data_IF_778464590467
#
_entry.id   IF_778464590467
#
_cell.length_a   1.000
_cell.length_b   1.000
_cell.length_c   1.000
_cell.angle_alpha   90.00
_cell.angle_beta   90.00
_cell.angle_gamma   90.00
#
_symmetry.space_group_name_H-M   'P 1'
#
loop_
_entity.id
_entity.type
_entity.pdbx_description
1 polymer ?
#
# COMPACT_ATOMS: atom_id res chain seq x y z
N UNK A 1 6.06 -12.83 -25.73
CA UNK A 1 6.59 -11.75 -25.50
C UNK A 1 5.62 -10.34 -24.96
N UNK A 2 5.82 -9.32 -23.93
CA UNK A 2 5.06 -8.23 -23.65
C UNK A 2 6.32 -7.26 -23.72
N UNK A 3 6.01 -6.06 -24.25
CA UNK A 3 6.48 -4.52 -24.46
C UNK A 3 6.20 -3.45 -23.55
N UNK A 4 6.68 -3.14 -22.41
CA UNK A 4 6.32 -1.73 -21.84
C UNK A 4 7.24 -0.65 -22.63
N UNK A 5 6.59 0.34 -23.05
CA UNK A 5 7.38 1.38 -23.82
C UNK A 5 6.83 2.96 -23.19
N UNK A 6 7.02 4.11 -23.11
CA UNK A 6 6.47 5.29 -22.91
C UNK A 6 5.45 5.39 -23.82
N UNK A 7 4.28 5.88 -23.01
CA UNK A 7 3.25 6.73 -24.05
C UNK A 7 3.74 7.87 -24.46
N UNK A 8 3.02 8.59 -25.77
CA UNK A 8 2.91 9.98 -26.18
C UNK A 8 2.97 10.79 -25.53
N UNK A 9 4.43 11.73 -25.40
CA UNK A 9 4.62 12.53 -24.13
C UNK A 9 3.65 14.01 -24.60
N UNK A 10 2.48 13.77 -24.59
CA UNK A 10 1.37 14.91 -24.90
C UNK A 10 1.53 16.02 -23.51
N UNK A 11 2.49 15.74 -22.87
CA UNK A 11 2.83 16.61 -21.57
C UNK A 11 1.13 16.85 -20.57
N UNK A 12 0.06 16.35 -20.93
CA UNK A 12 -1.05 16.65 -20.15
C UNK A 12 -2.25 14.90 -19.33
N UNK A 13 -1.28 13.77 -19.98
CA UNK A 13 -1.52 12.52 -19.15
C UNK A 13 -1.22 11.88 -17.69
N UNK A 14 -1.48 11.32 -17.11
CA UNK A 14 -0.72 10.93 -15.90
C UNK A 14 0.01 9.53 -16.03
N UNK A 15 0.55 9.42 -17.35
CA UNK A 15 1.90 8.65 -17.44
C UNK A 15 2.82 9.28 -17.62
N UNK A 16 2.50 10.77 -18.10
CA UNK A 16 4.06 11.61 -18.37
C UNK A 16 4.06 11.76 -17.10
N UNK A 17 3.29 12.33 -16.28
CA UNK A 17 3.59 12.38 -14.36
C UNK A 17 4.33 10.93 -14.19
N UNK A 18 4.18 10.04 -13.73
CA UNK A 18 4.58 8.90 -13.71
C UNK A 18 5.95 8.88 -14.18
N UNK A 19 6.38 8.47 -15.76
CA UNK A 19 7.23 8.65 -16.40
C UNK A 19 8.55 9.71 -15.72
N UNK A 20 8.15 10.85 -16.17
CA UNK A 20 8.53 11.82 -15.71
C UNK A 20 8.80 12.77 -14.79
N UNK A 21 7.44 13.24 -13.94
CA UNK A 21 8.18 13.59 -12.76
C UNK A 21 8.16 13.09 -11.42
N UNK A 22 7.21 11.92 -11.07
CA UNK A 22 7.97 11.26 -10.46
C UNK A 22 9.10 9.99 -10.39
N UNK A 23 9.25 9.76 -11.46
CA UNK A 23 10.63 8.89 -11.92
C UNK A 23 10.33 7.68 -11.84
N UNK A 24 8.85 7.32 -11.74
CA UNK A 24 8.68 6.11 -11.22
C UNK A 24 9.12 4.81 -12.33
N UNK A 25 9.39 4.81 -13.67
CA UNK A 25 9.89 4.00 -14.46
C UNK A 25 11.21 3.48 -13.79
N UNK A 26 12.11 4.38 -13.85
CA UNK A 26 13.66 4.25 -13.31
C UNK A 26 13.73 3.08 -11.82
N UNK A 27 12.81 3.49 -11.10
CA UNK A 27 12.85 2.14 -10.60
C UNK A 27 12.26 0.77 -10.63
N UNK A 28 11.40 0.31 -11.68
CA UNK A 28 11.31 -0.62 -11.90
C UNK A 28 12.16 -1.05 -13.12
N UNK A 29 12.99 -0.20 -13.70
CA UNK A 29 13.84 -0.67 -15.05
C UNK A 29 15.21 -1.07 -13.95
N UNK A 30 15.40 -0.70 -13.01
CA UNK A 30 16.91 -1.24 -11.69
C UNK A 30 16.24 -2.30 -11.27
N UNK A 31 14.90 -2.08 -11.11
CA UNK A 31 14.63 -4.03 -10.59
C UNK A 31 14.86 -4.63 -11.41
N UNK A 32 13.93 -4.56 -12.28
CA UNK A 32 14.00 -6.06 -13.52
C UNK A 32 15.88 -6.44 -14.32
N UNK A 33 16.80 -5.23 -13.93
CA UNK A 33 18.01 -5.09 -14.49
C UNK A 33 18.92 -6.22 -13.48
N UNK A 34 18.68 -5.92 -11.93
CA UNK A 34 19.21 -6.46 -10.49
C UNK A 34 18.45 -7.42 -10.31
N UNK A 35 17.70 -7.32 -10.41
CA UNK A 35 16.72 -8.50 -9.17
C UNK A 35 15.68 -9.79 -10.01
N UNK A 36 15.43 -9.33 -11.50
CA UNK A 36 14.58 -10.05 -12.04
C UNK A 36 15.06 -12.10 -11.83
N UNK A 37 14.08 -12.57 -11.72
CA UNK A 37 14.66 -14.02 -11.53
C UNK A 37 15.20 -14.51 -10.06
N UNK A 38 15.47 -13.63 -9.57
CA UNK A 38 16.68 -13.75 -8.22
C UNK A 38 15.67 -14.23 -6.66
N UNK A 39 14.69 -13.31 -6.51
CA UNK A 39 13.45 -13.31 -5.83
C UNK A 39 13.00 -14.59 -5.56
N UNK A 40 12.27 -14.83 -4.06
CA UNK A 40 11.79 -15.78 -3.36
C UNK A 40 10.36 -15.43 -3.95
N UNK A 41 9.77 -14.66 -4.69
CA UNK A 41 8.71 -14.23 -5.19
C UNK A 41 8.96 -14.69 -7.22
N UNK A 42 7.50 -15.60 -7.56
CA UNK A 42 7.79 -15.31 -8.93
C UNK A 42 7.55 -13.82 -9.75
N UNK A 43 8.66 -13.43 -10.09
CA UNK A 43 8.43 -11.94 -11.40
C UNK A 43 8.40 -12.74 -12.47
N UNK A 44 8.21 -11.66 -13.27
CA UNK A 44 8.07 -11.82 -15.33
C UNK A 44 9.46 -11.70 -15.61
N UNK A 45 9.84 -12.78 -16.41
CA UNK A 45 11.47 -13.02 -16.92
C UNK A 45 11.79 -11.45 -17.56
N UNK A 46 12.71 -10.73 -17.83
CA UNK A 46 13.44 -9.73 -18.15
C UNK A 46 13.90 -9.90 -19.74
N UNK A 47 13.86 -9.87 -20.64
CA UNK A 47 15.11 -9.95 -21.67
C UNK A 47 15.73 -8.88 -22.15
N UNK A 48 15.07 -7.21 -21.91
CA UNK A 48 15.81 -6.27 -22.14
C UNK A 48 15.08 -5.10 -21.27
N UNK A 49 15.75 -4.01 -20.72
CA UNK A 49 15.58 -3.15 -20.27
C UNK A 49 16.16 -2.01 -19.86
N UNK A 50 16.07 -0.66 -20.35
CA UNK A 50 16.81 0.25 -20.84
C UNK A 50 16.29 1.76 -20.81
N UNK A 51 16.55 2.30 -20.23
CA UNK A 51 16.08 4.05 -19.70
C UNK A 51 16.89 5.16 -20.24
N UNK A 52 16.92 6.12 -20.70
CA UNK A 52 17.51 7.30 -21.66
C UNK A 52 16.83 7.96 -20.19
N UNK A 53 18.05 8.50 -19.19
CA UNK A 53 17.51 9.07 -18.17
C UNK A 53 17.44 10.75 -18.56
N UNK A 54 17.91 11.36 -19.69
CA UNK A 54 17.78 12.69 -19.79
C UNK A 54 16.82 12.52 -20.89
N UNK A 55 15.81 11.62 -21.28
CA UNK A 55 14.83 12.07 -21.99
C UNK A 55 13.71 11.13 -21.56
N UNK A 56 14.02 10.47 -20.55
CA UNK A 56 12.46 9.41 -19.42
C UNK A 56 12.13 8.74 -20.57
N UNK A 57 12.47 8.54 -21.88
CA UNK A 57 12.63 7.43 -22.84
C UNK A 57 12.73 6.01 -22.09
N UNK A 58 12.42 5.28 -21.93
CA UNK A 58 12.05 3.56 -21.91
C UNK A 58 11.70 2.46 -22.86
N UNK A 59 12.67 1.40 -22.60
CA UNK A 59 11.71 0.26 -23.15
C UNK A 59 12.04 -0.95 -22.52
N UNK A 60 11.24 -1.88 -22.08
CA UNK A 60 11.04 -3.08 -21.46
C UNK A 60 10.44 -4.68 -22.62
N UNK A 61 11.12 -5.17 -22.65
CA UNK A 61 10.91 -6.70 -23.14
C UNK A 61 10.81 -7.94 -22.21
N UNK A 62 9.85 -7.97 -21.87
CA UNK A 62 9.63 -9.06 -20.54
C UNK A 62 9.04 -10.59 -21.35
N UNK A 63 8.66 -10.99 -20.51
CA UNK A 63 8.28 -12.28 -20.26
C UNK A 63 6.21 -12.00 -19.97
N UNK A 64 5.66 -12.58 -21.30
CA UNK A 64 4.42 -12.42 -21.44
C UNK A 64 3.67 -13.29 -20.77
N UNK A 65 3.32 -12.79 -19.47
CA UNK A 65 2.58 -13.58 -18.32
C UNK A 65 1.32 -14.51 -19.17
N UNK A 66 1.52 -15.87 -19.11
CA UNK A 66 0.02 -16.83 -19.89
C UNK A 66 -0.77 -17.40 -18.96
N UNK A 67 -1.39 -15.99 -19.04
CA UNK A 67 -2.51 -15.79 -17.53
C UNK A 67 -3.79 -17.20 -18.02
N UNK A 68 -4.80 -17.75 -17.34
CA UNK A 68 -5.46 -18.20 -17.69
C UNK A 68 -6.58 -18.02 -18.38
N UNK A 69 -8.03 -18.17 -19.14
CA UNK A 69 -9.18 -17.92 -19.93
C UNK A 69 -10.16 -18.07 -18.47
N UNK A 70 -10.80 -17.11 -18.10
CA UNK A 70 -11.93 -17.06 -17.62
C UNK A 70 -12.45 -17.44 -17.81
N UNK A 71 -13.03 -18.22 -18.83
CA UNK A 71 -14.11 -19.17 -19.21
C UNK A 71 -13.62 -20.91 -18.94
N UNK A 72 -12.41 -21.03 -18.34
CA UNK A 72 -11.75 -22.48 -18.07
C UNK A 72 -12.50 -22.96 -16.74
N UNK A 73 -12.96 -23.94 -16.14
CA UNK A 73 -13.60 -23.93 -15.17
C UNK A 73 -12.69 -24.46 -14.13
N UNK A 74 -11.27 -25.32 -14.48
CA UNK A 74 -10.76 -25.59 -13.76
C UNK A 74 -8.82 -25.87 -14.32
N UNK A 75 -8.05 -25.28 -13.14
CA UNK A 75 -6.86 -25.11 -13.58
C UNK A 75 -5.62 -26.16 -13.11
N UNK A 76 -5.08 -26.67 -13.80
CA UNK A 76 -3.81 -27.60 -13.30
C UNK A 76 -2.70 -26.88 -12.75
N UNK A 77 -1.65 -27.93 -12.18
CA UNK A 77 -0.59 -27.83 -11.10
C UNK A 77 0.03 -26.84 -12.46
N UNK A 78 0.29 -25.39 -11.53
CA UNK A 78 1.53 -24.50 -12.19
C UNK A 78 0.46 -23.22 -13.23
N UNK A 79 -0.39 -23.81 -13.59
CA UNK A 79 -1.22 -22.57 -14.83
C UNK A 79 -1.85 -21.22 -13.87
N UNK A 80 -1.50 -20.57 -14.61
CA UNK A 80 -1.22 -19.35 -13.97
C UNK A 80 -3.09 -18.77 -14.33
N UNK A 81 -3.67 -18.68 -12.93
CA UNK A 81 -5.20 -17.71 -12.99
C UNK A 81 -5.19 -16.74 -13.80
N UNK A 82 -6.79 -16.48 -13.97
CA UNK A 82 -6.54 -15.50 -14.83
C UNK A 82 -6.22 -13.88 -13.69
N UNK A 83 -6.12 -12.76 -14.30
CA UNK A 83 -5.68 -11.72 -13.54
C UNK A 83 -6.80 -11.16 -13.33
N UNK A 84 -6.54 -10.72 -11.97
CA UNK A 84 -7.38 -10.14 -11.00
C UNK A 84 -7.94 -8.60 -11.64
N UNK A 85 -9.16 -8.60 -11.51
CA UNK A 85 -9.25 -6.70 -12.02
C UNK A 85 -9.51 -6.09 -10.16
N UNK A 86 -8.14 -4.78 -11.34
CA UNK A 86 -8.42 -3.47 -10.46
C UNK A 86 -9.34 -3.12 -9.00
N UNK A 87 -9.53 -3.22 -7.99
CA UNK A 87 -11.01 -3.12 -7.10
C UNK A 87 -11.98 -3.79 -8.01
N UNK A 88 -11.91 -4.85 -8.53
CA UNK A 88 -13.11 -5.56 -8.89
C UNK A 88 -12.59 -7.34 -8.05
N UNK A 89 -12.34 -7.15 -6.89
CA UNK A 89 -11.75 -8.67 -5.97
C UNK A 89 -13.07 -9.30 -5.47
N UNK A 90 -14.93 -8.89 -5.50
CA UNK A 90 -16.03 -9.29 -5.71
C UNK A 90 -16.03 -10.07 -6.60
N UNK A 91 -14.98 -10.30 -7.78
CA UNK A 91 -15.34 -11.46 -9.00
C UNK A 91 -14.58 -12.83 -8.75
N UNK A 92 -13.38 -12.35 -7.73
CA UNK A 92 -12.19 -13.48 -7.12
C UNK A 92 -13.01 -14.37 -6.94
N UNK A 93 -13.29 -16.15 -7.69
CA UNK A 93 -13.85 -16.86 -6.91
C UNK A 93 -12.88 -17.96 -5.73
N UNK A 94 -11.35 -17.76 -5.59
CA UNK A 94 -10.59 -18.11 -4.85
C UNK A 94 -9.75 -16.81 -4.05
N UNK A 95 -10.34 -16.03 -3.87
CA UNK A 95 -10.00 -14.78 -2.95
C UNK A 95 -9.38 -14.80 -1.80
N UNK A 96 -9.89 -15.84 -0.93
CA UNK A 96 -9.41 -16.46 0.22
C UNK A 96 -7.82 -16.93 0.68
N UNK A 97 -7.56 -17.44 -0.52
CA UNK A 97 -6.58 -18.26 -0.96
C UNK A 97 -5.66 -17.31 -1.58
N UNK A 98 -6.31 -16.93 -2.08
CA UNK A 98 -4.66 -15.55 -2.81
C UNK A 98 -4.53 -14.56 -2.26
N UNK A 99 -4.97 -14.18 -1.24
CA UNK A 99 -4.60 -13.41 -0.21
C UNK A 99 -3.92 -13.49 1.03
N UNK A 100 -4.11 -15.11 1.70
CA UNK A 100 -2.86 -15.24 2.41
C UNK A 100 -1.75 -15.89 1.29
N UNK A 101 -1.74 -16.04 0.07
CA UNK A 101 -0.74 -16.97 -1.13
C UNK A 101 0.22 -15.07 -0.77
N UNK A 102 -0.31 -14.04 -1.23
CA UNK A 102 -0.14 -13.04 -1.17
C UNK A 102 0.91 -12.00 0.13
N UNK A 103 -0.06 -12.56 0.99
CA UNK A 103 0.67 -12.31 2.57
C UNK A 103 2.18 -13.11 2.53
N UNK A 104 2.15 -14.28 2.42
CA UNK A 104 3.22 -15.02 2.22
C UNK A 104 4.17 -14.68 1.84
N UNK A 105 3.66 -14.29 0.19
CA UNK A 105 4.45 -13.75 -0.93
C UNK A 105 5.44 -12.47 -0.04
N UNK A 106 4.78 -11.55 -0.01
CA UNK A 106 5.05 -10.33 1.11
C UNK A 106 6.08 -10.84 1.62
N UNK A 107 5.49 -11.75 2.63
CA UNK A 107 6.66 -12.04 3.99
C UNK A 107 8.28 -12.56 3.15
N UNK A 108 7.70 -13.47 2.56
CA UNK A 108 9.06 -14.22 1.60
C UNK A 108 10.19 -12.97 1.14
N UNK A 109 9.21 -12.19 0.42
CA UNK A 109 9.81 -11.17 -0.30
C UNK A 109 10.88 -9.57 0.52
N UNK A 110 10.16 -9.69 1.59
CA UNK A 110 10.51 -8.86 2.38
C UNK A 110 11.82 -9.57 3.55
N UNK A 111 11.11 -10.53 3.96
CA UNK A 111 12.47 -11.57 4.52
C UNK A 111 13.60 -11.87 3.83
N UNK A 112 13.73 -11.87 2.24
CA UNK A 112 14.91 -11.88 1.61
C UNK A 112 15.41 -10.52 1.65
N UNK A 113 14.70 -9.49 1.20
CA UNK A 113 15.54 -8.54 1.45
C UNK A 113 16.45 -7.88 2.84
N UNK A 114 15.76 -8.24 4.01
CA UNK A 114 16.21 -8.14 5.10
C UNK A 114 17.20 -9.34 5.47
N UNK A 115 17.65 -10.11 4.75
CA UNK A 115 18.66 -11.55 4.67
C UNK A 115 19.81 -10.29 3.93
N UNK A 116 19.47 -10.07 2.56
CA UNK A 116 20.28 -9.08 1.34
C UNK A 116 21.05 -8.02 2.07
N UNK A 117 20.28 -7.40 3.04
CA UNK A 117 20.61 -6.02 3.84
C UNK A 117 21.59 -5.99 4.68
N UNK A 118 21.55 -7.39 5.35
CA UNK A 118 22.46 -7.46 6.57
C UNK A 118 23.85 -7.56 5.69
N UNK A 119 24.08 -8.25 4.66
CA UNK A 119 25.33 -8.40 3.82
C UNK A 119 25.93 -7.14 2.45
N UNK A 120 25.03 -6.71 2.06
CA UNK A 120 25.55 -5.78 1.45
C UNK A 120 24.63 -4.65 1.50
N UNK A 121 24.91 -3.65 1.04
CA UNK A 121 23.85 -2.37 1.04
C UNK A 121 23.59 -2.18 -0.70
N UNK A 122 24.07 -2.87 -1.47
CA UNK A 122 23.85 -2.56 -3.13
C UNK A 122 22.41 -2.31 -3.14
N UNK A 123 21.63 -3.39 -2.76
CA UNK A 123 20.17 -3.13 -3.07
C UNK A 123 19.43 -1.86 -2.58
N UNK A 124 19.99 -1.37 -1.66
CA UNK A 124 19.40 -0.52 -1.03
C UNK A 124 19.87 0.70 -1.22
N UNK A 125 21.33 0.78 -1.76
CA UNK A 125 21.60 2.31 -2.51
C UNK A 125 21.15 2.25 -3.78
N UNK A 126 20.60 1.20 -4.59
CA UNK A 126 19.78 1.51 -6.12
C UNK A 126 18.60 2.20 -5.27
N UNK A 127 17.70 2.14 -4.61
CA UNK A 127 16.51 2.39 -4.47
C UNK A 127 16.45 3.45 -3.19
N UNK A 128 17.00 3.89 -2.98
CA UNK A 128 16.81 4.65 -1.53
C UNK A 128 18.12 5.81 -2.47
N UNK A 129 17.59 7.42 -1.39
CA UNK A 129 18.62 8.35 -1.67
C UNK A 129 19.84 8.51 -0.25
N UNK A 130 20.94 8.34 -0.79
CA UNK A 130 22.41 8.35 0.23
C UNK A 130 21.82 9.33 1.19
N UNK A 131 21.25 10.74 1.76
CA UNK A 131 21.15 11.12 2.78
C UNK A 131 20.09 10.28 3.44
N UNK A 132 19.08 9.80 3.04
CA UNK A 132 18.15 9.28 3.85
C UNK A 132 18.29 7.67 4.51
N UNK A 133 19.22 7.11 3.74
CA UNK A 133 19.95 6.03 4.11
C UNK A 133 20.60 6.14 5.30
N UNK A 134 21.49 7.29 5.44
CA UNK A 134 22.48 7.86 6.45
C UNK A 134 21.62 8.14 7.62
N UNK A 135 20.38 9.00 7.45
CA UNK A 135 19.52 9.08 8.50
C UNK A 135 19.26 7.67 9.11
N UNK A 136 18.75 7.10 8.27
CA UNK A 136 17.91 5.59 8.73
C UNK A 136 18.87 4.52 9.91
N UNK A 137 20.27 4.44 8.95
CA UNK A 137 21.23 3.61 10.10
C UNK A 137 21.66 4.10 11.33
N UNK A 138 21.65 5.42 11.49
CA UNK A 138 22.13 6.23 12.72
C UNK A 138 21.02 6.12 13.55
N UNK A 139 19.71 6.10 13.42
CA UNK A 139 18.23 6.08 14.29
C UNK A 139 18.73 4.19 14.52
N UNK A 140 19.03 3.00 13.18
CA UNK A 140 18.89 1.92 13.75
C UNK A 140 19.53 1.49 14.68
N UNK A 141 20.81 1.98 14.48
CA UNK A 141 21.63 1.99 15.83
C UNK A 141 21.84 1.98 17.01
N UNK A 142 20.63 3.12 17.35
CA UNK A 142 20.00 3.19 18.79
C UNK A 142 18.91 2.87 18.81
N UNK A 143 18.42 2.12 17.79
CA UNK A 143 16.93 1.32 18.27
C UNK A 143 17.14 0.14 18.17
N UNK A 144 18.21 -0.56 17.93
CA UNK A 144 18.18 -2.27 17.87
C UNK A 144 18.84 -2.80 18.78
N UNK A 145 19.26 -2.07 20.07
CA UNK A 145 19.15 -2.76 21.51
C UNK A 145 17.93 -2.70 22.34
N UNK A 146 17.10 -2.03 21.52
CA UNK A 146 15.97 -1.37 22.86
C UNK A 146 14.50 -2.43 22.63
N UNK A 147 14.23 -2.76 23.96
CA UNK A 147 12.75 -3.20 23.58
C UNK A 147 11.69 -2.38 23.70
N UNK A 148 10.55 -2.93 23.38
CA UNK A 148 9.71 -2.08 23.06
C UNK A 148 9.52 -1.31 23.76
N UNK A 149 9.34 -1.04 25.44
CA UNK A 149 9.19 0.07 26.56
C UNK A 149 10.85 1.28 25.83
N UNK A 150 11.49 0.85 25.96
CA UNK A 150 12.93 1.79 25.98
C UNK A 150 12.51 2.19 24.48
N UNK A 151 12.63 1.46 23.01
CA UNK A 151 11.90 1.96 22.06
C UNK A 151 11.06 2.99 21.72
N UNK A 152 9.67 2.82 22.70
CA UNK A 152 8.64 4.35 22.89
C UNK A 152 9.18 5.60 23.53
N UNK A 153 9.87 5.14 24.45
CA UNK A 153 10.80 6.14 25.05
C UNK A 153 11.76 6.99 24.03
N UNK A 154 12.12 6.11 23.63
CA UNK A 154 13.52 7.03 22.46
C UNK A 154 12.51 7.38 21.05
N UNK A 155 11.84 6.96 20.99
CA UNK A 155 10.15 8.09 19.73
C UNK A 155 9.80 9.48 20.21
N UNK A 156 9.54 9.24 21.97
CA UNK A 156 9.67 10.36 22.19
C UNK A 156 10.38 11.65 22.19
N UNK A 157 11.96 11.14 22.57
CA UNK A 157 12.62 12.04 22.84
C UNK A 157 13.23 12.29 21.20
N UNK A 158 13.05 11.66 20.44
CA UNK A 158 13.11 11.77 18.94
C UNK A 158 12.60 13.08 18.55
N UNK A 159 11.25 12.86 18.23
CA UNK A 159 10.07 14.05 18.08
C UNK A 159 10.13 15.49 19.33
N UNK A 160 11.08 15.47 20.29
CA UNK A 160 11.26 16.70 20.89
C UNK A 160 12.87 17.13 20.35
N UNK A 161 13.44 16.38 19.79
CA UNK A 161 14.59 16.88 18.87
C UNK A 161 14.62 17.67 18.36
N UNK A 162 14.98 19.09 18.21
CA UNK A 162 14.57 19.90 16.89
C UNK A 162 15.27 20.04 15.34
N UNK A 163 16.35 18.85 15.53
CA UNK A 163 17.15 18.00 14.54
C UNK A 163 16.45 17.15 13.70
N UNK A 164 15.41 16.64 14.28
CA UNK A 164 14.88 15.43 13.91
C UNK A 164 13.43 16.16 13.22
N UNK A 165 12.87 17.39 13.65
CA UNK A 165 11.76 17.97 13.04
C UNK A 165 11.44 17.93 12.15
N UNK A 166 12.77 18.27 10.72
CA UNK A 166 12.73 18.41 9.39
C UNK A 166 12.22 16.92 8.66
N UNK A 167 13.02 15.76 9.51
CA UNK A 167 12.66 14.23 9.28
C UNK A 167 11.38 14.03 8.85
N UNK A 168 10.78 14.30 10.41
CA UNK A 168 9.50 13.95 10.76
C UNK A 168 8.38 14.77 9.95
N UNK A 169 8.84 15.73 9.40
CA UNK A 169 8.17 16.74 8.69
C UNK A 169 7.90 16.38 7.01
N UNK A 170 9.29 15.73 6.95
CA UNK A 170 9.15 14.92 5.74
C UNK A 170 8.07 13.80 5.00
N UNK A 171 7.91 13.41 6.33
CA UNK A 171 6.97 12.06 6.62
C UNK A 171 5.52 11.71 6.80
N UNK A 172 4.25 10.99 5.90
CA UNK A 172 3.52 11.55 5.57
C UNK A 172 2.92 12.85 5.38
N UNK A 173 1.21 13.17 5.65
CA UNK A 173 0.67 14.73 4.71
C UNK A 173 0.77 14.90 6.39
N UNK A 174 1.15 16.93 6.36
CA UNK A 174 1.00 17.95 6.83
C UNK A 174 -0.29 17.89 7.31
N UNK A 175 -0.49 18.30 8.93
CA UNK A 175 -2.47 18.20 9.58
C UNK A 175 -2.76 18.97 8.36
N UNK A 176 -2.86 20.25 8.20
CA UNK A 176 -3.44 21.17 7.70
C UNK A 176 -4.31 20.33 6.46
N UNK A 177 -3.08 19.59 5.47
CA UNK A 177 -3.10 19.25 4.23
C UNK A 177 -4.26 17.89 4.28
N UNK A 178 -3.89 17.57 5.39
CA UNK A 178 -4.74 16.23 5.81
C UNK A 178 -6.51 16.60 5.92
N UNK A 179 -6.23 17.47 6.97
CA UNK A 179 -7.38 18.03 7.19
C UNK A 179 -8.14 18.35 6.53
N UNK A 180 -7.68 19.15 5.08
CA UNK A 180 -8.47 19.65 3.54
C UNK A 180 -8.77 18.33 3.21
N UNK A 181 -7.98 17.56 2.97
CA UNK A 181 -8.32 16.43 2.10
C UNK A 181 -9.59 15.67 2.67
N UNK A 182 -9.43 15.75 3.67
CA UNK A 182 -10.89 14.56 4.82
C UNK A 182 -12.20 15.53 4.54
N UNK A 183 -12.33 17.04 4.39
CA UNK A 183 -13.20 17.69 4.34
C UNK A 183 -13.63 18.03 3.15
N UNK A 184 -12.51 17.46 2.24
CA UNK A 184 -13.26 17.49 0.99
C UNK A 184 -13.59 15.98 0.62
N UNK A 185 -13.64 15.02 1.29
CA UNK A 185 -14.31 13.74 0.85
C UNK A 185 -15.70 14.00 1.44
N UNK A 186 -15.83 15.04 2.77
CA UNK A 186 -16.78 14.68 3.45
C UNK A 186 -17.75 15.67 2.65
N UNK A 187 -17.19 16.65 1.98
CA UNK A 187 -17.75 17.58 1.05
C UNK A 187 -18.52 16.83 0.15
N UNK A 188 -17.69 16.09 -1.05
CA UNK A 188 -18.14 14.64 -2.10
C UNK A 188 -18.91 14.01 -1.54
N UNK A 189 -18.82 12.95 -0.43
CA UNK A 189 -19.64 12.20 0.24
C UNK A 189 -21.37 12.40 0.44
N UNK A 190 -21.39 14.04 1.26
CA UNK A 190 -22.45 13.85 2.01
C UNK A 190 -23.23 15.47 0.54
N UNK A 191 -22.66 15.75 -0.49
CA UNK A 191 -23.14 17.21 -1.39
C UNK A 191 -23.42 16.47 -3.05
N UNK A 192 -22.49 15.32 -3.09
CA UNK A 192 -22.56 14.89 -4.37
C UNK A 192 -23.08 13.43 -4.59
N UNK A 193 -22.29 12.36 -3.61
CA UNK A 193 -22.37 11.04 -4.29
C UNK A 193 -23.05 10.18 -2.94
N UNK A 194 -24.12 10.97 -2.23
CA UNK A 194 -24.34 10.06 -0.85
C UNK A 194 -25.25 8.90 -1.18
N UNK A 195 -25.78 9.08 -2.09
CA UNK A 195 -26.97 8.30 -2.63
C UNK A 195 -26.29 6.94 -3.49
N UNK A 196 -24.72 6.86 -4.30
CA UNK A 196 -24.38 6.07 -4.77
C UNK A 196 -23.36 5.17 -3.48
N UNK A 197 -23.34 5.25 -1.99
CA UNK A 197 -22.53 4.69 -1.34
C UNK A 197 -23.56 3.58 -0.13
N UNK A 198 -23.24 2.80 -0.04
CA UNK A 198 -24.08 1.78 0.94
C UNK A 198 -24.76 2.84 1.93
N UNK A 199 -26.33 2.24 1.67
CA UNK A 199 -26.93 3.55 3.13
C UNK A 199 -25.85 3.22 5.10
N UNK A 200 -25.39 2.01 5.51
CA UNK A 200 -25.07 2.12 6.63
C UNK A 200 -23.48 2.85 6.66
N UNK A 201 -23.09 3.28 5.56
CA UNK A 201 -21.42 3.76 5.84
C UNK A 201 -21.92 5.67 5.57
N UNK A 202 -23.13 5.76 5.31
CA UNK A 202 -23.65 7.18 4.92
C UNK A 202 -24.79 7.59 6.02
N UNK A 203 -24.79 6.80 7.15
CA UNK A 203 -25.85 7.08 8.35
C UNK A 203 -25.29 8.30 8.95
N UNK A 204 -25.86 9.42 9.07
CA UNK A 204 -25.55 10.82 9.67
C UNK A 204 -24.34 10.46 11.05
N UNK A 205 -24.91 9.02 12.08
CA UNK A 205 -24.25 9.04 13.32
C UNK A 205 -22.73 8.52 12.93
N UNK A 206 -23.06 7.59 12.06
CA UNK A 206 -21.89 6.69 11.50
C UNK A 206 -20.55 7.40 10.97
N UNK A 207 -21.78 8.08 9.61
CA UNK A 207 -20.50 9.10 9.11
C UNK A 207 -19.62 10.02 9.78
N UNK A 208 -20.49 10.96 11.02
CA UNK A 208 -20.26 12.16 11.55
C UNK A 208 -18.91 10.99 12.83
N UNK A 209 -19.42 9.60 13.19
CA UNK A 209 -18.20 9.46 14.37
C UNK A 209 -16.75 8.92 13.35
N UNK A 210 -16.74 8.21 12.02
CA UNK A 210 -16.15 7.98 11.37
C UNK A 210 -14.95 9.41 11.13
N UNK A 211 -15.70 10.55 10.23
CA UNK A 211 -15.01 11.99 10.04
C UNK A 211 -14.10 12.48 11.55
N UNK A 212 -14.89 12.47 12.44
CA UNK A 212 -14.37 13.03 13.37
C UNK A 212 -13.43 12.14 14.21
N UNK A 213 -13.27 10.79 14.26
CA UNK A 213 -11.79 9.74 15.00
C UNK A 213 -11.03 10.03 13.62
N UNK A 214 -10.77 9.99 12.22
CA UNK A 214 -10.25 10.47 11.33
C UNK A 214 -9.51 11.52 11.10
N UNK A 215 -10.38 12.46 11.61
CA UNK A 215 -9.84 14.10 11.63
C UNK A 215 -8.29 14.09 12.72
N UNK A 216 -8.98 13.48 14.17
CA UNK A 216 -8.57 13.65 15.45
C UNK A 216 -7.06 12.72 14.81
N UNK A 217 -7.38 11.12 14.25
CA UNK A 217 -5.99 11.10 13.80
C UNK A 217 -4.66 11.74 13.32
N UNK A 218 -5.12 12.20 12.07
CA UNK A 218 -5.17 12.96 11.36
C UNK A 218 -3.59 14.28 11.38
N UNK A 219 -3.96 14.37 12.84
CA UNK A 219 -3.21 15.42 13.71
C UNK A 219 -1.91 14.94 13.80
N UNK A 220 -1.91 13.22 13.65
CA UNK A 220 -0.44 12.51 13.89
C UNK A 220 0.08 11.96 12.98
N UNK A 221 -0.07 12.38 11.70
CA UNK A 221 0.04 11.46 10.49
C UNK A 221 1.72 11.55 10.48
N UNK A 222 2.46 12.18 10.55
CA UNK A 222 3.69 12.36 9.96
C UNK A 222 4.19 11.90 11.41
N UNK A 223 3.78 11.92 12.69
CA UNK A 223 4.38 11.07 14.05
C UNK A 223 4.17 9.61 13.82
N UNK A 224 3.01 9.17 13.48
CA UNK A 224 2.74 7.82 12.97
C UNK A 224 3.52 7.31 12.30
N UNK A 225 3.70 8.11 11.30
CA UNK A 225 4.77 7.30 9.95
C UNK A 225 6.09 7.53 10.48
N UNK A 226 6.77 8.27 11.02
CA UNK A 226 7.90 8.58 11.68
C UNK A 226 7.85 7.13 12.66
N UNK A 227 7.18 6.92 13.53
CA UNK A 227 7.36 5.82 14.47
C UNK A 227 7.37 4.57 13.40
N UNK A 228 6.86 4.41 12.66
CA UNK A 228 7.00 3.46 11.97
C UNK A 228 8.27 2.96 11.38
N UNK A 229 8.74 4.12 10.91
CA UNK A 229 10.24 4.58 9.82
C UNK A 229 11.13 3.69 10.84
N UNK A 230 11.18 4.25 12.22
CA UNK A 230 12.19 4.52 13.24
C UNK A 230 12.55 2.31 13.85
N UNK A 231 11.39 1.92 13.27
CA UNK A 231 10.87 0.54 13.63
C UNK A 231 12.19 -0.41 12.44
N UNK A 232 13.87 -0.80 12.64
CA UNK A 232 14.81 -1.85 12.06
C UNK A 232 13.66 -3.00 11.15
N UNK A 233 12.84 -3.41 12.20
CA UNK A 233 12.26 -4.98 11.00
C UNK A 233 11.50 -4.93 10.48
N UNK A 234 11.25 -3.21 10.21
CA UNK A 234 9.99 -2.41 9.66
C UNK A 234 10.79 -1.98 7.85
N UNK A 235 12.03 -2.12 8.11
CA UNK A 235 12.99 -1.74 7.14
C UNK A 235 12.99 -3.06 5.92
N UNK A 236 12.46 -2.33 4.23
CA UNK A 236 12.55 -3.31 3.57
C UNK A 236 12.34 -2.36 2.32
N UNK A 237 12.56 -3.50 0.69
CA UNK A 237 12.64 -2.74 -0.28
C UNK A 237 11.01 -3.01 -0.50
N UNK A 238 10.13 -2.15 -0.89
CA UNK A 238 9.18 -1.49 -1.01
C UNK A 238 8.65 -1.93 -2.52
N UNK A 239 7.37 -2.97 -2.89
CA UNK A 239 6.39 -2.61 -3.74
C UNK A 239 5.26 -1.96 -3.63
N UNK A 240 5.05 -0.65 -3.91
CA UNK A 240 4.33 0.45 -3.56
C UNK A 240 2.89 0.04 -3.98
N UNK A 241 2.69 -0.86 -4.75
CA UNK A 241 1.45 -0.70 -5.36
C UNK A 241 1.10 -2.33 -5.91
N UNK A 242 1.40 -3.09 -4.65
CA UNK A 242 1.13 -4.51 -4.21
C UNK A 242 -0.09 -4.91 -4.64
N UNK A 243 -0.86 -4.62 -5.20
CA UNK A 243 -2.38 -5.04 -4.99
C UNK A 243 -2.51 -6.28 -5.40
N UNK A 244 -3.60 -7.23 -5.14
CA UNK A 244 -3.98 -8.06 -5.79
C UNK A 244 -3.70 -8.25 -7.37
N UNK A 245 -4.25 -6.99 -8.13
CA UNK A 245 -4.30 -6.90 -9.38
C UNK A 245 -2.51 -6.82 -10.19
N UNK A 246 -2.13 -6.75 -9.32
CA UNK A 246 -0.64 -6.72 -9.49
C UNK A 246 0.23 -8.26 -8.91
N UNK A 247 -0.54 -9.20 -8.62
CA UNK A 247 -0.06 -10.31 -8.67
C UNK A 247 -0.52 -11.38 -9.48
N UNK A 248 0.46 -12.45 -9.39
CA UNK A 248 0.11 -13.72 -10.26
C UNK A 248 -0.35 -15.02 -9.56
N UNK A 249 -1.47 -15.64 -9.60
CA UNK A 249 -1.79 -16.85 -8.77
C UNK A 249 -1.44 -17.93 -9.67
N UNK A 250 -1.13 -18.98 -9.04
CA UNK A 250 -1.12 -20.49 -9.65
C UNK A 250 -1.07 -21.93 -8.24
N UNK A 251 -1.61 -23.04 -8.50
CA UNK A 251 -1.33 -24.06 -7.60
C UNK A 251 -0.25 -24.57 -7.59
N UNK A 252 0.38 -25.01 -6.72
CA UNK A 252 1.81 -25.63 -7.41
C UNK A 252 1.47 -27.22 -6.96
N UNK A 253 2.44 -28.27 -7.17
CA UNK A 253 2.07 -29.64 -7.40
C UNK A 253 0.79 -30.08 -6.66
N UNK A 254 1.12 -29.28 -5.36
CA UNK A 254 0.42 -30.03 -3.89
C UNK A 254 -0.70 -29.03 -3.80
N UNK A 255 -1.35 -28.47 -4.88
CA UNK A 255 -2.50 -27.55 -5.04
C UNK A 255 -2.47 -26.44 -4.10
N UNK A 256 -1.58 -26.14 -3.45
CA UNK A 256 -1.45 -24.58 -2.99
C UNK A 256 -1.13 -23.67 -3.61
N UNK A 257 -2.26 -22.46 -3.08
CA UNK A 257 -1.92 -21.13 -3.57
C UNK A 257 -0.88 -20.61 -3.58
N UNK A 258 0.24 -20.31 -4.47
CA UNK A 258 1.04 -19.52 -4.82
C UNK A 258 0.95 -17.96 -5.74
N UNK A 259 2.02 -17.03 -5.17
CA UNK A 259 1.56 -16.01 -5.76
C UNK A 259 3.14 -15.26 -6.00
N UNK A 260 3.34 -14.62 -7.34
CA UNK A 260 4.06 -14.11 -7.34
C UNK A 260 3.76 -12.58 -7.71
N UNK A 261 4.49 -11.57 -7.96
CA UNK A 261 4.34 -9.90 -8.44
C UNK A 261 5.02 -9.72 -9.46
N UNK A 262 4.06 -8.51 -9.76
CA UNK A 262 4.27 -7.65 -11.54
C UNK A 262 4.18 -6.12 -11.32
N UNK A 263 4.56 -5.48 -12.07
CA UNK A 263 4.69 -3.98 -12.06
C UNK A 263 5.51 -3.11 -10.75
N UNK A 264 6.90 -3.19 -10.72
CA UNK A 264 7.65 -3.15 -9.92
C UNK A 264 7.78 -1.26 -9.94
N UNK A 265 6.69 -0.96 -10.50
CA UNK A 265 6.76 0.80 -10.57
C UNK A 265 6.74 1.50 -9.39
N UNK A 266 7.99 2.10 -9.12
CA UNK A 266 7.73 2.80 -7.70
C UNK A 266 8.48 2.13 -6.67
N UNK A 267 9.39 0.95 -6.84
CA UNK A 267 10.18 0.09 -5.96
C UNK A 267 11.08 1.00 -5.52
N UNK A 268 10.83 0.82 -3.95
CA UNK A 268 12.08 2.08 -3.32
C UNK A 268 12.23 1.45 -1.89
N UNK A 269 13.15 1.89 -1.34
CA UNK A 269 13.92 1.15 0.14
C UNK A 269 13.14 2.12 1.37
N UNK A 270 12.57 2.10 2.48
CA UNK A 270 12.51 2.61 3.19
C UNK A 270 11.07 2.84 3.72
N UNK A 271 9.66 2.46 2.63
CA UNK A 271 8.10 2.39 2.91
C UNK A 271 8.38 0.98 4.12
N UNK A 272 7.47 1.45 4.91
CA UNK A 272 7.85 0.33 6.43
C UNK A 272 6.92 -0.82 5.96
N UNK A 273 7.13 -2.15 5.89
CA UNK A 273 5.99 -3.03 6.45
C UNK A 273 4.39 -3.25 6.41
N UNK A 274 4.43 -2.30 7.80
CA UNK A 274 2.78 -1.97 8.20
C UNK A 274 2.05 -1.12 6.78
N UNK A 275 2.68 0.02 6.07
CA UNK A 275 2.75 0.56 5.29
C UNK A 275 2.24 -0.05 3.95
N UNK A 276 2.88 -0.84 3.48
CA UNK A 276 3.49 -1.64 2.60
C UNK A 276 1.81 -2.72 2.67
N UNK A 277 1.07 -3.09 3.84
CA UNK A 277 0.61 -3.83 4.37
C UNK A 277 -0.83 -3.54 3.65
N UNK A 278 -0.90 -2.14 4.16
CA UNK A 278 -1.96 -1.92 4.26
C UNK A 278 -2.47 -1.21 2.67
N UNK A 279 -1.46 -0.36 2.23
CA UNK A 279 -1.85 -0.30 0.39
C UNK A 279 -2.27 -1.44 -0.31
N UNK A 280 -1.17 -2.65 -0.07
CA UNK A 280 -1.59 -3.68 -0.52
C UNK A 280 -3.12 -4.47 -0.41
N UNK A 281 -3.61 -4.39 0.79
CA UNK A 281 -4.54 -5.08 0.78
C UNK A 281 -6.00 -3.76 1.08
N UNK A 282 -5.82 -2.59 0.49
CA UNK A 282 -6.79 -1.87 0.13
C UNK A 282 -7.93 -2.29 -0.81
N UNK A 283 -7.53 -2.97 -1.64
CA UNK A 283 -8.00 -3.48 -2.56
C UNK A 283 -9.76 -4.23 -2.16
N UNK A 284 -9.46 -5.28 -1.13
CA UNK A 284 -10.24 -6.34 -0.36
C UNK A 284 -11.32 -6.15 -0.18
N UNK A 285 -12.31 -6.80 -0.58
CA UNK A 285 -13.52 -6.46 -0.07
C UNK A 285 -13.66 -6.12 1.09
N UNK A 286 -14.72 -5.43 2.47
CA UNK A 286 -14.98 -4.76 3.52
C UNK A 286 -15.52 -6.43 4.29
N UNK A 287 -16.03 -7.01 3.71
CA UNK A 287 -17.11 -8.23 4.39
C UNK A 287 -15.88 -8.95 4.64
N UNK A 288 -15.12 -9.73 3.80
CA UNK A 288 -13.64 -10.70 4.00
C UNK A 288 -12.52 -10.14 4.44
N UNK A 289 -12.72 -8.50 4.64
CA UNK A 289 -11.21 -7.87 5.94
C UNK A 289 -12.25 -8.23 7.26
N UNK A 290 -13.22 -7.86 7.39
CA UNK A 290 -14.16 -8.30 8.80
C UNK A 290 -13.52 -9.11 9.03
N UNK A 291 -13.81 -10.58 8.54
CA UNK A 291 -13.34 -11.68 9.32
C UNK A 291 -11.22 -11.94 8.90
N UNK A 292 -10.88 -11.49 7.75
CA UNK A 292 -10.00 -11.91 7.73
C UNK A 292 -8.41 -10.84 7.91
N UNK A 293 -8.74 -9.60 8.07
CA UNK A 293 -7.83 -9.10 8.46
C UNK A 293 -6.55 -9.22 9.73
N UNK A 294 -6.86 -9.04 10.63
CA UNK A 294 -5.61 -10.08 11.50
C UNK A 294 -5.15 -11.19 11.86
N UNK A 295 -5.91 -11.94 10.97
CA UNK A 295 -5.48 -13.41 10.23
C UNK A 295 -4.72 -13.04 9.22
N UNK A 296 -4.64 -12.47 8.41
CA UNK A 296 -3.66 -12.07 7.26
C UNK A 296 -2.34 -11.42 7.88
N UNK A 297 -2.14 -10.50 8.51
CA UNK A 297 -1.44 -10.10 9.84
C UNK A 297 -0.55 -11.02 10.56
N UNK A 298 -1.48 -12.02 10.97
CA UNK A 298 -0.85 -12.83 11.52
C UNK A 298 -0.26 -13.90 10.82
N UNK A 299 -0.82 -14.28 9.58
CA UNK A 299 -0.03 -15.30 8.07
C UNK A 299 1.15 -14.46 7.91
N UNK A 300 1.16 -13.21 7.43
CA UNK A 300 3.01 -12.55 7.43
C UNK A 300 3.76 -12.98 8.59
N UNK A 301 3.30 -12.21 10.01
CA UNK A 301 4.07 -12.21 11.26
C UNK A 301 4.79 -13.93 11.02
N UNK A 302 3.87 -15.22 11.00
CA UNK A 302 4.02 -16.41 10.77
C UNK A 302 5.23 -16.50 9.71
N UNK A 303 5.06 -15.87 8.64
CA UNK A 303 5.40 -16.39 7.65
C UNK A 303 7.25 -15.75 7.15
N UNK A 304 7.46 -14.28 7.88
CA UNK A 304 8.42 -13.48 8.20
C UNK A 304 9.52 -14.32 9.35
N UNK A 305 8.49 -14.46 10.23
CA UNK A 305 9.64 -15.39 11.01
C UNK A 305 10.10 -16.58 10.79
N UNK A 306 9.16 -17.76 9.90
CA UNK A 306 9.90 -18.43 9.46
C UNK A 306 11.23 -18.43 8.57
N UNK A 307 10.76 -17.20 7.49
CA UNK A 307 12.29 -17.01 6.57
C UNK A 307 13.13 -16.01 7.36
N UNK A 308 12.98 -15.41 8.08
CA UNK A 308 13.55 -14.57 8.83
C UNK A 308 14.51 -14.56 10.17
N UNK A 309 13.83 -15.46 10.94
CA UNK A 309 14.13 -15.55 12.69
C UNK A 309 13.62 -14.44 12.93
N UNK A 310 12.99 -13.67 12.76
CA UNK A 310 12.73 -12.33 13.34
C UNK A 310 11.18 -12.49 13.72
N UNK A 311 10.90 -12.37 15.09
CA UNK A 311 9.54 -12.06 15.38
C UNK A 311 8.99 -10.93 15.82
N UNK A 312 8.24 -10.97 14.54
CA UNK A 312 7.68 -9.40 14.64
C UNK A 312 5.68 -9.92 15.63
N UNK A 313 5.77 -9.30 16.47
CA UNK A 313 4.60 -9.56 17.34
C UNK A 313 3.47 -9.49 16.46
N UNK A 314 2.46 -10.81 16.30
CA UNK A 314 1.29 -10.17 15.42
C UNK A 314 0.03 -9.00 16.39
N UNK A 315 0.21 -8.85 17.41
CA UNK A 315 -0.64 -7.98 18.12
C UNK A 315 -0.08 -6.63 17.41
N UNK A 316 1.09 -6.15 18.03
CA UNK A 316 1.75 -4.76 17.57
C UNK A 316 2.43 -4.69 16.35
N UNK A 317 2.32 -5.38 15.25
CA UNK A 317 2.01 -5.51 13.60
C UNK A 317 0.74 -5.32 13.23
N UNK A 318 -0.10 -5.60 14.09
CA UNK A 318 -1.42 -5.60 13.81
C UNK A 318 -1.75 -4.05 14.22
N UNK A 319 -1.51 -3.03 15.32
CA UNK A 319 -1.47 -1.86 15.55
C UNK A 319 -0.84 -1.13 14.04
N UNK A 320 0.17 -1.87 14.65
CA UNK A 320 0.86 -1.23 13.44
C UNK A 320 0.61 -0.52 11.86
N UNK A 321 -0.37 -2.00 11.61
CA UNK A 321 -1.21 -1.87 10.04
C UNK A 321 -2.32 -1.09 10.17
N UNK A 322 -3.12 -1.08 11.31
CA UNK A 322 -4.09 -0.26 11.47
C UNK A 322 -4.03 1.08 11.42
N UNK A 323 -3.07 1.67 12.26
CA UNK A 323 -2.13 3.21 11.86
C UNK A 323 -1.86 3.29 10.61
N UNK A 324 -0.98 2.66 9.95
CA UNK A 324 -0.64 3.23 8.86
C UNK A 324 -2.19 3.28 7.82
N UNK A 325 -3.32 2.57 7.99
CA UNK A 325 -3.98 2.57 7.24
C UNK A 325 -5.27 4.05 7.72
N UNK A 326 -4.96 4.50 8.95
CA UNK A 326 -5.14 5.61 9.41
C UNK A 326 -4.31 7.24 9.16
N UNK A 327 -3.31 6.75 8.91
CA UNK A 327 -2.27 8.20 9.10
C UNK A 327 -2.14 8.28 7.06
N UNK A 328 -2.74 7.26 6.39
CA UNK A 328 -2.60 7.79 4.84
C UNK A 328 -3.99 7.85 4.51
N UNK A 329 -5.15 7.42 4.94
CA UNK A 329 -6.58 8.14 4.80
C UNK A 329 -6.41 9.14 4.10
N UNK A 330 -6.04 10.17 4.42
CA UNK A 330 -6.36 11.98 3.97
C UNK A 330 -5.63 11.86 2.55
N UNK A 331 -5.27 11.03 2.47
CA UNK A 331 -4.28 10.57 0.70
C UNK A 331 -5.02 9.49 -0.34
N UNK A 332 -5.57 8.75 0.47
CA UNK A 332 -7.07 8.46 -0.21
C UNK A 332 -7.78 9.52 -0.26
N UNK A 333 -8.87 10.10 0.85
CA UNK A 333 -9.67 11.03 0.37
C UNK A 333 -9.22 11.94 -0.58
N UNK A 334 -7.97 12.17 -0.99
CA UNK A 334 -7.68 13.61 -1.71
C UNK A 334 -7.86 12.43 -3.34
N UNK A 335 -8.04 11.55 -3.42
CA UNK A 335 -8.68 10.79 -4.71
C UNK A 335 -9.90 11.64 -4.95
N UNK A 336 -11.19 11.98 -3.79
CA UNK A 336 -12.30 12.95 -4.78
C UNK A 336 -11.95 13.54 -5.81
N UNK A 337 -11.01 14.69 -5.48
CA UNK A 337 -10.84 15.16 -6.70
C UNK A 337 -10.85 14.87 -8.25
N UNK A 338 -10.35 13.60 -8.45
CA UNK A 338 -10.40 12.69 -9.52
C UNK A 338 -11.82 12.25 -9.61
N UNK A 339 -12.69 11.71 -8.85
CA UNK A 339 -13.65 11.70 -9.60
C UNK A 339 -14.78 12.69 -9.72
N UNK A 340 -14.84 14.10 -9.56
CA UNK A 340 -15.83 14.96 -9.72
C UNK A 340 -15.05 15.72 -10.72
N UNK A 341 -13.55 14.99 -11.18
CA UNK A 341 -13.14 15.88 -13.13
C UNK A 341 -13.51 14.59 -13.55
N UNK A 342 -13.71 13.52 -13.78
CA UNK A 342 -14.27 12.40 -14.65
C UNK A 342 -15.43 12.04 -14.47
N UNK A 343 -16.27 12.97 -13.74
CA UNK A 343 -17.96 12.91 -13.87
C UNK A 343 -18.71 14.11 -13.18
N UNK A 344 -19.22 14.92 -14.29
CA UNK A 344 -19.86 15.98 -13.39
C UNK A 344 -20.98 15.71 -12.82
N UNK A 345 -21.31 16.67 -11.87
CA UNK A 345 -22.06 16.59 -10.54
C UNK A 345 -23.97 16.51 -11.24
N UNK A 346 -23.87 16.85 -12.80
CA UNK A 346 -24.95 15.67 -13.35
C UNK A 346 -25.49 14.94 -13.36
N UNK A 347 -23.84 14.30 -13.85
CA UNK A 347 -23.83 12.54 -14.23
C UNK A 347 -24.07 11.87 -13.08
N UNK A 348 -23.21 11.99 -11.89
CA UNK A 348 -23.29 11.69 -10.18
C UNK A 348 -24.47 11.43 -9.62
N UNK A 349 -25.72 12.27 -10.67
CA UNK A 349 -27.18 11.99 -9.87
C UNK A 349 -27.76 10.87 -10.67
N UNK A 350 -27.32 10.11 -11.62
CA UNK A 350 -27.68 9.01 -12.30
C UNK A 350 -27.04 7.98 -12.19
N UNK A 351 -25.48 8.14 -11.09
CA UNK A 351 -24.87 6.82 -10.64
C UNK A 351 -25.80 5.76 -9.77
N UNK A 352 -25.38 4.68 -9.52
CA UNK A 352 -26.44 4.35 -8.14
C UNK A 352 -25.55 3.55 -7.57
N UNK A 353 -24.01 3.15 -7.83
CA UNK A 353 -23.51 2.71 -6.61
C UNK A 353 -22.30 2.13 -7.50
N UNK A 354 -21.04 1.57 -6.84
CA UNK A 354 -19.70 0.89 -7.14
C UNK A 354 -19.27 0.40 -8.22
N UNK A 355 -20.80 -0.82 -8.63
CA UNK A 355 -21.52 -1.87 -9.58
C UNK A 355 -22.15 -1.29 -10.76
N UNK A 356 -22.18 0.26 -11.25
CA UNK A 356 -22.66 1.32 -11.92
C UNK A 356 -21.80 1.00 -13.04
N UNK A 357 -22.13 0.94 -14.74
CA UNK A 357 -20.62 1.08 -15.48
C UNK A 357 -19.73 2.37 -15.60
N UNK A 358 -20.75 3.54 -15.41
CA UNK A 358 -20.04 4.36 -15.40
C UNK A 358 -18.77 4.88 -14.14
N UNK A 359 -18.87 3.90 -12.85
CA UNK A 359 -17.67 3.53 -12.12
C UNK A 359 -17.31 2.43 -12.77
N UNK A 360 -17.45 1.08 -12.82
CA UNK A 360 -17.13 0.02 -13.08
C UNK A 360 -16.53 -0.02 -14.30
N UNK A 361 -16.99 0.03 -15.20
CA UNK A 361 -16.71 -0.06 -16.91
C UNK A 361 -15.50 1.14 -17.35
N UNK A 362 -14.97 2.53 -15.96
CA UNK A 362 -13.99 3.23 -16.48
C UNK A 362 -13.12 3.00 -15.19
N UNK A 363 -12.26 2.56 -15.59
CA UNK A 363 -10.82 1.89 -14.86
C UNK A 363 -10.40 3.17 -13.96
N UNK A 364 -10.08 4.53 -14.39
CA UNK A 364 -9.38 5.45 -13.03
C UNK A 364 -11.23 6.04 -12.16
N UNK A 365 -12.08 5.67 -13.20
CA UNK A 365 -13.00 6.02 -11.61
C UNK A 365 -13.31 5.20 -10.87
N UNK A 366 -13.50 3.93 -11.41
CA UNK A 366 -13.61 2.41 -10.37
C UNK A 366 -11.99 2.68 -9.35
N UNK A 367 -10.83 3.10 -9.91
CA UNK A 367 -9.75 3.18 -8.69
C UNK A 367 -10.36 4.41 -7.41
N UNK A 368 -10.45 5.52 -8.05
CA UNK A 368 -10.77 6.48 -7.11
C UNK A 368 -12.05 6.75 -6.21
N UNK A 369 -13.22 5.58 -7.15
CA UNK A 369 -14.26 5.70 -5.99
C UNK A 369 -14.07 4.74 -4.72
N UNK A 370 -13.59 3.47 -5.44
CA UNK A 370 -13.86 2.37 -4.99
C UNK A 370 -12.87 2.26 -3.72
N UNK A 371 -11.68 2.72 -3.49
CA UNK A 371 -11.33 3.08 -2.04
C UNK A 371 -11.75 3.88 -1.12
N UNK A 372 -13.04 5.03 -1.34
CA UNK A 372 -13.60 5.80 -0.53
C UNK A 372 -14.52 4.84 -0.16
N UNK A 373 -14.99 4.27 -0.52
CA UNK A 373 -16.06 3.18 -0.12
C UNK A 373 -15.80 2.08 1.22
N UNK A 374 -14.56 1.98 0.28
CA UNK A 374 -14.01 0.94 1.18
C UNK A 374 -13.18 1.52 2.57
N UNK A 375 -12.38 2.79 2.43
CA UNK A 375 -12.14 3.46 3.42
C UNK A 375 -13.17 4.06 4.53
N UNK A 376 -14.67 4.12 4.28
CA UNK A 376 -15.93 4.34 4.54
C UNK A 376 -16.16 3.01 5.63
N UNK A 377 -15.46 2.01 5.01
CA UNK A 377 -16.01 0.27 5.52
C UNK A 377 -15.64 0.01 6.91
N UNK A 378 -14.19 0.10 6.56
CA UNK A 378 -13.08 0.09 7.32
C UNK A 378 -12.96 0.96 8.64
N UNK A 379 -13.38 2.37 8.63
CA UNK A 379 -14.21 3.39 9.93
C UNK A 379 -15.22 2.74 10.26
N UNK A 380 -16.09 2.30 9.78
CA UNK A 380 -17.41 1.93 10.58
C UNK A 380 -17.31 0.62 11.26
N UNK A 381 -16.54 -0.75 10.33
CA UNK A 381 -16.62 -2.01 11.36
C UNK A 381 -15.00 -2.38 11.71
N UNK A 382 -14.00 -1.82 11.09
CA UNK A 382 -12.79 -1.88 11.78
C UNK A 382 -12.13 -0.34 12.12
N UNK A 383 -12.11 0.18 12.82
CA UNK A 383 -11.75 1.77 13.14
C UNK A 383 -10.75 1.50 13.44
N UNK A 384 -9.75 2.31 12.80
CA UNK A 384 -8.04 1.86 13.98
C UNK A 384 -8.17 2.96 15.33
N UNK A 385 -9.27 3.76 15.38
CA UNK A 385 -9.41 4.46 16.62
C UNK A 385 -8.68 3.73 17.93
N UNK A 386 -9.32 3.01 17.96
CA UNK A 386 -8.82 2.73 19.82
C UNK A 386 -7.29 2.31 19.36
N UNK A 387 -6.99 1.67 18.76
CA UNK A 387 -5.49 1.39 18.23
C UNK A 387 -5.08 2.37 18.51
N UNK A 388 -5.07 3.57 17.93
CA UNK A 388 -4.72 4.86 18.17
C UNK A 388 -4.60 5.14 19.45
N UNK A 389 -5.49 5.04 20.22
CA UNK A 389 -5.38 5.46 21.29
C UNK A 389 -4.63 4.73 22.83
N UNK A 390 -4.55 3.61 22.42
CA UNK A 390 -3.56 2.52 22.62
C UNK A 390 -2.26 2.77 22.52
N UNK A 391 -1.85 3.15 21.19
CA UNK A 391 -0.70 3.87 20.75
C UNK A 391 -0.02 4.76 21.68
N UNK A 392 -1.11 6.04 21.53
CA UNK A 392 -0.83 7.31 22.47
C UNK A 392 -0.64 6.95 23.80
N UNK A 393 -1.47 6.12 24.30
CA UNK A 393 -1.30 5.86 26.14
C UNK A 393 0.18 5.25 25.80
N UNK A 394 0.53 4.31 25.23
CA UNK A 394 1.76 3.88 24.84
C UNK A 394 3.31 4.19 24.56
N UNK A 395 2.85 5.17 23.98
CA UNK A 395 4.11 6.45 23.71
C UNK A 395 3.86 7.46 24.97
N UNK A 396 3.22 7.64 25.69
CA UNK A 396 2.72 9.00 26.27
C UNK A 396 2.87 10.15 25.24
N UNK A 397 2.59 10.26 24.65
CA UNK A 397 2.04 11.19 23.40
C UNK A 397 1.37 12.10 23.89
N UNK A 398 1.55 13.54 23.89
CA UNK A 398 0.45 14.31 24.25
C UNK A 398 -0.81 14.50 23.26
N UNK A 399 -1.79 15.00 23.79
CA UNK A 399 -3.41 14.97 22.90
C UNK A 399 -2.73 16.77 22.12
N UNK A 400 -3.20 16.68 21.03
CA UNK A 400 -3.21 17.88 20.18
C UNK A 400 -4.35 19.13 20.36
N UNK A 401 -4.41 20.01 20.30
CA UNK A 401 -5.30 21.25 20.47
C UNK A 401 -6.28 20.72 18.99
#
# INVERSE_FOLDING_TARGET
MFVKMPHEFTGKNERFKISVTINGDWAETMFYNMLSGKLPVKTPRIFFADMNRRTTNFIWVMERIPYGSDSKKSYGPDEILPPAGKYRDWMLKDACEMYYAHSRALARFFGWFYHTNQTTSQVAECFAQPEALKTMHEIFANVRPLNQKARDAFYVKCLADPKMAPVVASLGLAPAAAESFLAMAESFIRNVATHCFPKKLVEEATLKRALNEAKEIAKYSQEIAFYMQMIPEYYTLAHPNAQIDNAIFWRDGNGIMECGLIDWGGAMVGMPIPTILAGSWLGAEPDFMDEHEQKLVKCFANEYKEVTGVNLDPDLLYMDYKLSQAYSLPGVCANVQWCTRLATREQWKGIKDRFDKQIDDVFLMRCYYVQIEFVLALLRSRSPYPLFLEFMKRTGMKKKS
#
